data_IF_450349333621
#
_entry.id   IF_450349333621
#
_cell.length_a   1.000
_cell.length_b   1.000
_cell.length_c   1.000
_cell.angle_alpha   90.00
_cell.angle_beta   90.00
_cell.angle_gamma   90.00
#
_symmetry.space_group_name_H-M   'P 1'
#
loop_
_entity.id
_entity.type
_entity.pdbx_description
1 polymer ?
#
# COMPACT_ATOMS: atom_id res chain seq x y z
N UNK A 1 -6.03 10.76 17.64
CA UNK A 1 -5.94 9.53 16.63
C UNK A 1 -5.41 9.97 15.13
N UNK A 2 -4.12 9.39 15.04
CA UNK A 2 -4.16 10.01 13.51
C UNK A 2 -4.64 8.39 12.54
N UNK A 3 -5.23 9.11 11.46
CA UNK A 3 -5.63 8.48 10.69
C UNK A 3 -5.16 8.14 9.27
N UNK A 4 -4.83 6.87 8.88
CA UNK A 4 -4.01 6.55 8.03
C UNK A 4 -5.13 6.40 6.46
N UNK A 5 -4.47 6.63 5.46
CA UNK A 5 -5.56 6.37 4.04
C UNK A 5 -5.01 4.63 3.62
N UNK A 6 -6.20 3.67 3.46
CA UNK A 6 -5.86 2.98 2.81
C UNK A 6 -5.73 3.11 1.25
N UNK A 7 -4.35 2.35 0.61
CA UNK A 7 -3.99 2.72 -0.76
C UNK A 7 -4.92 1.82 -1.79
N UNK A 8 -5.53 1.01 -1.55
CA UNK A 8 -6.43 0.31 -2.32
C UNK A 8 -8.00 1.26 -2.23
N UNK A 9 -7.92 1.92 -3.65
CA UNK A 9 -9.14 2.85 -4.05
C UNK A 9 -10.08 2.21 -4.56
N UNK A 10 -10.56 0.89 -3.89
CA UNK A 10 -11.36 0.47 -3.89
C UNK A 10 -11.81 0.39 -2.19
N UNK A 11 -11.14 0.62 -1.58
CA UNK A 11 -11.21 1.12 -0.29
C UNK A 11 -11.65 1.97 0.34
N UNK A 12 -12.87 2.46 0.65
CA UNK A 12 -13.48 3.82 1.31
C UNK A 12 -13.35 3.80 2.83
N UNK A 13 -12.79 2.98 4.07
CA UNK A 13 -12.89 2.99 4.90
C UNK A 13 -11.73 3.55 5.92
N UNK A 14 -12.02 4.48 7.15
CA UNK A 14 -10.60 4.40 7.26
C UNK A 14 -9.79 3.27 8.30
N UNK A 15 -8.18 3.86 7.79
CA UNK A 15 -7.32 3.10 8.68
C UNK A 15 -7.01 3.78 9.79
N UNK A 16 -7.30 3.24 11.09
CA UNK A 16 -7.07 3.56 12.53
C UNK A 16 -5.51 3.50 12.64
N UNK A 17 -4.33 4.01 13.07
CA UNK A 17 -2.91 4.20 12.88
C UNK A 17 -2.94 3.02 14.15
N UNK A 18 -3.51 2.82 14.83
CA UNK A 18 -3.52 1.80 15.98
C UNK A 18 -4.09 0.57 15.53
N UNK A 19 -4.87 0.19 14.21
CA UNK A 19 -5.30 -0.94 14.15
C UNK A 19 -4.26 -1.93 13.01
N UNK A 20 -4.61 -3.22 13.34
CA UNK A 20 -3.56 -3.53 12.11
C UNK A 20 -3.62 -3.61 10.67
N UNK A 21 -2.42 -3.50 10.02
CA UNK A 21 -2.37 -3.03 8.49
C UNK A 21 -0.94 -3.36 8.02
N UNK A 22 -1.25 -3.27 6.82
CA UNK A 22 0.24 -3.90 6.50
C UNK A 22 0.80 -2.38 5.49
N UNK A 23 1.67 -2.42 5.77
CA UNK A 23 2.74 -1.14 5.58
C UNK A 23 3.63 -1.69 4.32
N UNK A 24 3.57 -0.88 3.26
CA UNK A 24 4.61 -1.91 1.77
C UNK A 24 5.64 -0.41 1.32
N UNK A 25 6.43 -0.84 1.59
CA UNK A 25 7.69 -0.01 0.81
C UNK A 25 7.66 -0.18 -0.45
N UNK A 26 7.46 0.66 -1.77
CA UNK A 26 7.84 0.79 -2.58
C UNK A 26 9.06 1.90 -3.16
N UNK A 27 10.31 0.88 -3.71
CA UNK A 27 11.37 1.45 -3.78
C UNK A 27 11.72 1.63 -5.47
N UNK A 28 11.55 2.98 -6.15
CA UNK A 28 11.70 3.42 -7.40
C UNK A 28 13.26 3.50 -7.67
N UNK A 29 13.68 2.68 -7.97
CA UNK A 29 15.19 2.90 -8.46
C UNK A 29 14.97 3.01 -9.90
N UNK A 30 16.27 4.08 -10.32
CA UNK A 30 16.47 4.84 -11.99
C UNK A 30 17.76 5.03 -11.50
N UNK A 31 17.91 4.32 -13.31
CA UNK A 31 19.72 4.27 -13.42
C UNK A 31 20.56 5.39 -13.24
N UNK A 32 19.83 6.65 -13.85
CA UNK A 32 20.87 7.68 -13.05
C UNK A 32 19.83 8.55 -12.42
N UNK A 33 19.34 8.76 -11.26
CA UNK A 33 18.58 9.71 -10.04
C UNK A 33 18.56 9.58 -9.28
N UNK A 34 18.09 10.07 -8.20
CA UNK A 34 17.97 9.55 -6.69
C UNK A 34 16.74 8.58 -6.69
N UNK A 35 17.14 7.78 -5.79
CA UNK A 35 15.71 6.42 -5.20
C UNK A 35 14.48 7.37 -4.96
N UNK A 36 13.51 6.81 -5.21
CA UNK A 36 12.67 7.63 -4.20
C UNK A 36 12.11 6.33 -4.03
N UNK A 37 11.41 6.40 -2.38
CA UNK A 37 10.72 5.61 -1.49
C UNK A 37 9.41 6.32 -1.69
N UNK A 38 8.20 5.52 -1.61
CA UNK A 38 6.83 5.41 -1.23
C UNK A 38 6.68 4.59 -0.12
N UNK A 39 5.49 5.17 0.72
CA UNK A 39 4.93 4.12 1.22
C UNK A 39 3.25 4.17 1.56
N UNK A 40 3.19 2.95 1.69
CA UNK A 40 1.60 2.55 1.44
C UNK A 40 1.43 1.93 2.37
N UNK A 41 0.08 1.96 2.96
CA UNK A 41 -0.93 1.85 3.94
C UNK A 41 -2.00 1.00 3.81
N UNK A 42 -2.16 -0.25 4.25
CA UNK A 42 -3.22 -0.84 3.69
C UNK A 42 -4.26 -1.53 4.61
N UNK A 43 -5.65 -1.85 4.93
CA UNK A 43 -6.23 -3.01 5.12
C UNK A 43 -5.46 -4.32 5.06
N UNK A 44 -4.80 -5.72 6.26
CA UNK A 44 -4.27 -6.83 5.63
C UNK A 44 -5.17 -7.77 4.56
N UNK A 45 -6.80 -7.32 4.35
CA UNK A 45 -7.14 -7.67 3.33
C UNK A 45 -7.50 -7.21 2.25
N UNK A 46 -7.46 -5.75 2.22
CA UNK A 46 -6.77 -4.87 1.27
C UNK A 46 -5.53 -5.07 0.33
N UNK A 47 -4.54 -5.50 1.19
CA UNK A 47 -3.20 -6.01 0.74
C UNK A 47 -3.53 -7.15 -0.32
N UNK A 48 -4.26 -8.27 0.47
CA UNK A 48 -3.99 -9.63 -0.65
C UNK A 48 -4.61 -10.05 -1.61
N UNK A 49 -6.01 -8.76 -1.58
CA UNK A 49 -6.84 -8.73 -2.62
C UNK A 49 -5.84 -8.05 -3.81
N UNK A 50 -4.92 -7.04 -3.74
CA UNK A 50 -4.14 -5.80 -4.49
C UNK A 50 -3.37 -6.94 -5.21
N UNK A 51 -2.11 -7.49 -3.88
CA UNK A 51 -1.21 -8.27 -4.48
C UNK A 51 -1.63 -9.75 -5.27
N UNK A 52 -2.52 -10.33 -4.52
CA UNK A 52 -2.98 -11.18 -5.46
C UNK A 52 -3.03 -11.14 -7.10
N UNK A 53 -3.83 -9.80 -7.43
CA UNK A 53 -4.04 -9.49 -8.87
C UNK A 53 -2.83 -8.88 -9.38
N UNK A 54 -1.51 -8.86 -9.03
CA UNK A 54 -0.34 -8.87 -9.76
C UNK A 54 0.33 -10.37 -10.42
N UNK A 55 -0.08 -11.46 -9.54
CA UNK A 55 0.07 -12.99 -10.30
C UNK A 55 -0.69 -13.26 -11.44
N UNK A 56 -1.82 -12.41 -11.53
CA UNK A 56 -2.69 -12.66 -12.78
C UNK A 56 -1.79 -11.70 -14.06
N UNK A 57 -1.82 -12.48 -15.39
CA UNK A 57 -2.13 -11.63 -16.25
C UNK A 57 -2.99 -10.51 -16.78
N UNK A 58 -2.34 -9.60 -17.05
CA UNK A 58 -3.72 -8.18 -17.65
C UNK A 58 -4.33 -8.40 -18.70
#
# INVERSE_FOLDING_TARGET
MNTLTCANPACTDALHADSDHVRVEAEKKRMRDRDETQEYYFHPECWTAVSASWEKPA
#
